data_IF_221205307578
#
_entry.id   IF_221205307578
#
_cell.length_a   1.000
_cell.length_b   1.000
_cell.length_c   1.000
_cell.angle_alpha   90.00
_cell.angle_beta   90.00
_cell.angle_gamma   90.00
#
_symmetry.space_group_name_H-M   'P 1'
#
loop_
_entity.id
_entity.type
_entity.pdbx_description
1 polymer ?
#
# COMPACT_ATOMS: atom_id res chain seq x y z
N UNK A 1 3.62 -34.31 13.46
CA UNK A 1 4.05 -33.06 13.86
C UNK A 1 4.22 -32.08 12.94
N UNK A 2 4.90 -31.94 12.17
CA UNK A 2 5.04 -30.53 11.35
C UNK A 2 3.99 -30.00 10.94
N UNK A 3 2.92 -30.79 10.27
CA UNK A 3 1.56 -30.37 9.61
C UNK A 3 0.89 -29.30 10.44
N UNK A 4 0.95 -29.41 11.89
CA UNK A 4 0.20 -28.91 13.15
C UNK A 4 0.97 -27.73 13.32
N UNK A 5 2.57 -27.37 13.43
CA UNK A 5 2.97 -26.41 13.91
C UNK A 5 3.28 -25.75 12.80
N UNK A 6 3.09 -25.83 11.35
CA UNK A 6 2.91 -24.78 10.16
C UNK A 6 1.79 -24.44 10.59
N UNK A 7 0.33 -24.94 10.62
CA UNK A 7 -0.89 -24.66 10.59
C UNK A 7 -1.37 -23.59 12.37
N UNK A 8 -0.29 -23.90 12.94
CA UNK A 8 -0.74 -23.31 13.97
C UNK A 8 0.33 -21.43 14.26
N UNK A 9 1.59 -21.92 13.42
CA UNK A 9 2.19 -20.63 12.78
C UNK A 9 1.48 -19.64 12.47
N UNK A 10 1.13 -20.20 10.96
CA UNK A 10 -0.07 -19.36 9.99
C UNK A 10 -1.26 -18.46 10.50
N UNK A 11 -2.02 -19.39 11.57
CA UNK A 11 -3.00 -18.28 12.12
C UNK A 11 -2.38 -17.37 13.16
N UNK A 12 -1.26 -17.38 13.34
CA UNK A 12 -0.93 -16.45 14.99
C UNK A 12 -0.97 -14.92 13.90
N UNK A 13 -0.59 -14.54 12.48
CA UNK A 13 -0.65 -13.41 11.91
C UNK A 13 -1.71 -12.79 11.48
N UNK A 14 -3.08 -13.13 11.56
CA UNK A 14 -4.08 -12.99 10.93
C UNK A 14 -5.66 -13.07 11.88
N UNK A 15 -5.55 -14.06 12.88
CA UNK A 15 -6.40 -14.80 13.84
C UNK A 15 -6.25 -13.57 15.06
N UNK A 16 -7.43 -12.38 15.14
CA UNK A 16 -7.20 -12.05 16.73
C UNK A 16 -7.61 -12.42 17.60
N UNK A 17 -8.25 -14.19 17.75
CA UNK A 17 -8.51 -14.76 18.41
C UNK A 17 -7.42 -15.51 18.89
N UNK A 18 -6.58 -15.72 18.65
CA UNK A 18 -5.14 -16.65 19.20
C UNK A 18 -4.30 -15.11 19.46
N UNK A 19 -4.52 -14.49 19.05
CA UNK A 19 -3.47 -13.16 19.56
C UNK A 19 -4.11 -12.94 20.73
N UNK A 20 -5.37 -13.28 21.57
CA UNK A 20 -5.82 -12.74 22.85
C UNK A 20 -5.28 -13.99 23.32
N UNK A 21 -5.54 -15.23 22.58
CA UNK A 21 -5.46 -16.57 23.71
C UNK A 21 -3.75 -16.08 24.19
N UNK A 22 -2.96 -15.89 23.44
CA UNK A 22 -1.28 -16.05 23.64
C UNK A 22 -1.29 -14.59 24.72
N UNK A 23 -1.85 -13.52 24.67
CA UNK A 23 -2.13 -12.37 25.53
C UNK A 23 -2.22 -13.13 27.18
N UNK A 24 -3.48 -13.39 26.87
CA UNK A 24 -3.71 -14.54 28.60
C UNK A 24 -2.87 -15.19 28.89
N UNK A 25 -1.71 -15.90 27.92
CA UNK A 25 -1.16 -16.68 28.15
C UNK A 25 0.17 -16.21 28.74
N UNK A 26 0.85 -14.97 27.92
CA UNK A 26 2.24 -14.75 28.04
C UNK A 26 2.14 -12.93 28.60
N UNK A 27 0.96 -12.31 28.74
CA UNK A 27 0.71 -11.04 29.17
C UNK A 27 0.35 -10.18 27.85
N UNK A 28 0.59 -8.90 28.28
CA UNK A 28 0.46 -8.21 26.89
C UNK A 28 1.26 -7.69 25.87
N UNK A 29 2.56 -8.23 26.10
CA UNK A 29 3.75 -8.15 25.44
C UNK A 29 4.53 -9.19 25.57
N UNK A 30 4.53 -9.95 23.73
CA UNK A 30 5.30 -11.23 24.11
C UNK A 30 6.04 -11.32 22.48
N UNK A 31 6.93 -12.68 22.50
CA UNK A 31 7.39 -12.39 21.07
C UNK A 31 7.12 -13.99 20.63
N UNK A 32 7.20 -13.76 19.73
CA UNK A 32 6.54 -14.72 18.37
C UNK A 32 7.95 -15.15 17.20
N UNK A 33 8.21 -16.21 17.15
CA UNK A 33 8.92 -16.61 16.40
C UNK A 33 8.35 -17.05 14.80
N UNK A 34 8.13 -16.28 13.25
CA UNK A 34 7.65 -16.33 12.40
C UNK A 34 8.53 -16.42 11.36
N UNK A 35 8.62 -18.15 11.16
CA UNK A 35 9.93 -18.71 10.79
C UNK A 35 11.65 -18.54 11.61
N UNK A 36 12.32 -17.63 10.57
CA UNK A 36 13.20 -17.40 10.96
C UNK A 36 13.46 -15.94 11.63
N UNK A 37 12.35 -15.50 11.65
CA UNK A 37 12.01 -14.01 11.86
C UNK A 37 11.69 -13.85 13.39
N UNK A 38 12.18 -13.18 14.33
CA UNK A 38 11.77 -12.53 15.42
C UNK A 38 10.82 -11.43 15.07
N UNK A 39 9.65 -11.69 15.88
CA UNK A 39 8.35 -10.32 16.16
C UNK A 39 8.07 -10.60 17.70
N UNK A 40 8.44 -8.94 17.99
CA UNK A 40 7.69 -8.86 19.14
C UNK A 40 5.74 -8.46 18.67
N UNK A 41 5.05 -8.79 19.62
CA UNK A 41 3.34 -8.71 19.42
C UNK A 41 2.97 -7.41 20.73
N UNK A 42 2.24 -6.33 20.34
CA UNK A 42 2.24 -5.91 21.54
C UNK A 42 0.38 -5.65 21.25
N UNK A 43 -0.31 -6.55 22.41
CA UNK A 43 -1.59 -7.05 22.31
C UNK A 43 -2.34 -6.43 23.70
N UNK A 44 -2.20 -5.11 23.57
CA UNK A 44 -2.96 -3.85 24.62
C UNK A 44 -3.03 -3.28 24.16
N UNK A 45 -3.98 -1.90 24.60
CA UNK A 45 -4.00 -0.07 24.39
C UNK A 45 -2.84 0.56 25.02
N UNK A 46 -2.56 0.37 26.07
CA UNK A 46 -1.72 0.94 27.03
C UNK A 46 0.30 0.95 26.50
N UNK A 47 -0.09 -0.72 25.99
CA UNK A 47 1.25 -1.17 25.44
C UNK A 47 1.61 -0.53 23.89
N UNK A 48 0.91 -0.40 23.46
CA UNK A 48 0.63 0.16 21.93
C UNK A 48 0.65 1.96 22.13
N UNK A 49 0.02 2.14 23.22
CA UNK A 49 0.22 3.69 23.09
C UNK A 49 1.52 4.09 24.22
N UNK A 50 2.00 3.37 24.72
CA UNK A 50 3.19 3.50 25.38
C UNK A 50 4.85 3.50 24.00
N UNK A 51 4.69 2.32 23.36
CA UNK A 51 5.45 2.05 22.25
C UNK A 51 5.23 3.13 20.95
N UNK A 52 4.00 3.42 20.58
CA UNK A 52 3.71 3.79 19.37
C UNK A 52 3.49 5.98 19.24
N UNK A 53 3.55 6.17 20.70
CA UNK A 53 3.22 7.54 20.83
C UNK A 53 4.55 8.10 22.08
N UNK A 54 4.58 7.15 23.01
CA UNK A 54 5.52 7.97 24.42
C UNK A 54 7.02 7.57 23.80
N UNK A 55 7.24 6.07 23.30
CA UNK A 55 8.74 5.98 23.01
C UNK A 55 8.37 5.96 21.10
N UNK A 56 8.12 6.92 20.49
CA UNK A 56 7.49 7.11 19.26
C UNK A 56 8.86 7.10 18.22
N UNK A 57 9.87 7.63 18.70
CA UNK A 57 11.38 7.15 18.28
C UNK A 57 11.78 6.17 17.96
N UNK A 58 11.79 5.74 18.64
CA UNK A 58 12.20 3.75 18.71
C UNK A 58 11.50 2.96 17.73
N UNK A 59 10.37 3.65 17.70
CA UNK A 59 9.17 2.39 17.05
C UNK A 59 8.64 3.18 15.86
N UNK A 60 9.61 4.69 14.85
CA UNK A 60 9.87 4.55 13.89
C UNK A 60 9.87 3.65 12.41
N UNK A 61 10.84 3.17 12.58
CA UNK A 61 11.11 2.37 11.73
C UNK A 61 9.96 1.05 11.40
N UNK A 62 9.98 1.11 10.14
CA UNK A 62 8.70 -0.11 9.40
C UNK A 62 9.56 -1.52 9.47
N UNK A 63 9.01 -2.26 10.01
CA UNK A 63 9.26 -3.74 9.53
C UNK A 63 9.24 -4.01 8.55
N UNK A 64 10.14 -5.35 8.17
CA UNK A 64 10.06 -5.65 6.80
C UNK A 64 8.64 -6.72 6.56
N UNK A 65 8.36 -6.66 5.64
CA UNK A 65 7.01 -7.41 4.75
C UNK A 65 7.66 -7.87 3.67
N UNK A 66 8.22 -8.85 3.37
CA UNK A 66 8.89 -9.73 2.15
C UNK A 66 7.82 -10.06 1.28
N UNK A 67 6.67 -9.72 0.84
CA UNK A 67 6.22 -9.95 -0.06
C UNK A 67 6.11 -7.79 -0.50
N UNK A 68 6.00 -7.12 -0.39
CA UNK A 68 6.28 -6.10 -0.44
C UNK A 68 8.04 -5.17 -1.01
N UNK A 69 8.62 -6.12 -0.03
CA UNK A 69 10.08 -5.57 -0.03
C UNK A 69 10.40 -6.18 -1.98
N UNK A 70 9.89 -7.80 -2.41
CA UNK A 70 10.03 -7.81 -3.63
C UNK A 70 9.28 -7.09 -4.72
N UNK A 71 7.72 -6.62 -4.18
CA UNK A 71 6.92 -5.68 -5.18
C UNK A 71 7.50 -4.41 -5.36
N UNK A 72 7.89 -3.85 -4.10
CA UNK A 72 8.75 -2.33 -4.13
C UNK A 72 10.19 -2.01 -3.91
N UNK A 73 10.83 -3.24 -3.78
CA UNK A 73 12.37 -3.34 -4.06
C UNK A 73 13.25 -2.10 -2.66
N UNK A 74 12.24 -2.21 -2.11
CA UNK A 74 12.36 -0.89 -1.09
C UNK A 74 12.22 0.23 -1.07
N UNK A 75 12.10 0.67 -2.16
CA UNK A 75 11.18 2.23 -2.58
C UNK A 75 10.40 2.31 -2.51
N UNK A 76 9.91 3.62 -2.09
CA UNK A 76 8.72 4.29 -1.58
C UNK A 76 8.49 4.38 -0.09
N UNK A 77 7.23 5.47 -0.20
CA UNK A 77 6.70 5.86 1.61
C UNK A 77 6.49 4.64 2.22
N UNK A 78 5.52 3.76 1.73
CA UNK A 78 5.12 2.44 2.62
C UNK A 78 6.24 1.61 2.99
N UNK A 79 7.18 1.63 2.83
CA UNK A 79 8.60 0.26 2.74
C UNK A 79 9.78 1.16 3.30
N UNK A 80 10.49 2.38 3.09
CA UNK A 80 11.45 3.21 3.26
C UNK A 80 11.68 3.54 4.70
N UNK A 81 12.89 3.75 4.86
CA UNK A 81 13.26 4.21 6.69
C UNK A 81 13.88 5.16 6.21
N UNK A 82 14.51 6.00 7.36
CA UNK A 82 15.68 6.73 7.56
C UNK A 82 15.19 7.95 7.18
N UNK A 83 16.21 9.06 6.60
CA UNK A 83 16.48 9.80 5.93
C UNK A 83 15.43 10.21 4.28
N UNK A 84 15.20 8.97 3.73
CA UNK A 84 14.42 8.51 2.48
C UNK A 84 13.62 8.85 2.95
N UNK A 85 12.82 8.20 3.37
CA UNK A 85 11.60 7.98 4.15
C UNK A 85 10.88 9.70 4.55
N UNK A 86 12.02 9.99 5.67
CA UNK A 86 11.43 11.41 6.03
C UNK A 86 11.21 12.48 4.59
N UNK A 87 11.99 12.60 3.80
CA UNK A 87 12.11 13.60 2.54
C UNK A 87 10.83 13.07 1.86
N UNK A 88 10.78 11.42 1.45
CA UNK A 88 9.39 11.33 0.69
C UNK A 88 8.18 11.63 1.40
N UNK A 89 8.05 11.27 2.56
CA UNK A 89 6.87 11.78 3.59
C UNK A 89 6.46 13.43 3.59
N UNK A 90 7.60 13.99 3.80
CA UNK A 90 7.71 15.39 3.82
C UNK A 90 6.92 15.78 2.21
N UNK A 91 7.62 15.60 0.94
CA UNK A 91 7.57 15.61 -0.13
C UNK A 91 6.24 15.41 -0.36
N UNK A 92 5.45 13.93 0.29
CA UNK A 92 4.18 13.96 -0.20
C UNK A 92 2.98 14.28 0.69
N UNK A 93 3.14 14.70 1.99
CA UNK A 93 2.12 15.18 2.83
C UNK A 93 1.56 16.47 2.10
N UNK A 94 3.07 17.41 1.99
CA UNK A 94 3.19 18.82 1.38
C UNK A 94 2.14 19.05 -0.02
N UNK A 95 2.34 18.24 -0.85
CA UNK A 95 1.99 17.73 -2.15
C UNK A 95 0.43 17.29 -1.67
N UNK A 96 0.20 16.34 -1.35
CA UNK A 96 -1.43 15.85 -0.95
C UNK A 96 -2.12 17.60 -0.62
N UNK A 97 -1.64 18.50 0.55
CA UNK A 97 -2.08 19.57 0.93
C UNK A 97 -2.08 21.00 -0.44
N UNK A 98 -1.55 20.75 -1.07
CA UNK A 98 -1.25 21.31 -2.07
C UNK A 98 -2.45 21.25 -3.08
N UNK A 99 -2.61 20.07 -3.77
CA UNK A 99 -4.09 19.43 -3.81
C UNK A 99 -5.16 19.64 -3.26
N UNK A 100 -5.25 19.97 -2.18
CA UNK A 100 -6.23 20.29 -1.78
C UNK A 100 -6.28 18.97 -0.20
N UNK A 101 -5.86 18.33 -0.23
CA UNK A 101 -5.96 17.25 1.15
C UNK A 101 -6.16 18.02 2.46
N UNK A 102 -7.27 18.16 2.57
CA UNK A 102 -7.57 18.54 4.28
C UNK A 102 -8.36 20.53 3.90
N UNK A 103 -8.51 20.55 2.92
CA UNK A 103 -9.11 21.91 2.54
C UNK A 103 -10.78 21.57 1.54
N UNK A 104 -11.24 22.62 0.82
CA UNK A 104 -12.95 23.00 0.43
C UNK A 104 -12.32 22.07 -0.87
N UNK A 105 -11.40 21.99 -2.01
CA UNK A 105 -10.91 21.10 -3.18
C UNK A 105 -11.14 19.89 -3.12
N UNK A 106 -10.82 19.09 -2.09
CA UNK A 106 -10.92 17.67 -2.17
C UNK A 106 -12.37 17.27 -1.82
N UNK A 107 -12.65 18.43 -0.77
CA UNK A 107 -14.83 18.38 -0.70
C UNK A 107 -15.39 18.65 -2.29
N UNK A 108 -15.20 18.93 -2.91
CA UNK A 108 -15.87 18.98 -3.96
C UNK A 108 -15.58 17.73 -5.24
N UNK A 109 -14.14 17.01 -5.48
CA UNK A 109 -13.76 15.84 -5.88
C UNK A 109 -14.42 14.64 -5.20
N UNK A 110 -14.69 14.82 -3.93
CA UNK A 110 -15.33 13.51 -2.64
C UNK A 110 -17.00 13.81 -3.12
N UNK A 111 -17.30 15.09 -3.41
CA UNK A 111 -18.76 15.38 -3.75
C UNK A 111 -19.58 14.44 -4.93
N UNK A 112 -18.75 15.17 -5.76
CA UNK A 112 -18.59 14.67 -6.99
C UNK A 112 -18.53 13.06 -7.20
N UNK A 113 -17.17 12.39 -7.20
CA UNK A 113 -17.62 10.79 -7.08
C UNK A 113 -18.70 10.23 -5.78
N UNK A 114 -18.93 10.99 -5.38
CA UNK A 114 -20.53 10.36 -4.26
C UNK A 114 -21.59 10.76 -5.55
N UNK A 115 -21.45 11.78 -6.00
CA UNK A 115 -22.76 11.56 -7.08
C UNK A 115 -22.59 10.57 -7.86
N UNK A 116 -21.47 9.96 -8.36
CA UNK A 116 -21.20 9.29 -8.81
C UNK A 116 -21.97 7.70 -8.97
N UNK A 117 -21.04 7.75 -7.14
CA UNK A 117 -21.76 6.60 -6.74
C UNK A 117 -23.16 5.92 -6.59
N UNK A 118 -23.96 6.69 -6.02
CA UNK A 118 -25.35 7.07 -5.44
C UNK A 118 -25.72 6.88 -6.94
N UNK A 119 -25.46 7.34 -7.94
CA UNK A 119 -26.19 7.19 -9.11
C UNK A 119 -26.06 5.60 -9.38
N UNK A 120 -24.86 5.05 -9.49
CA UNK A 120 -24.62 3.57 -9.66
C UNK A 120 -25.23 2.85 -9.02
N UNK A 121 -25.71 3.13 -7.62
CA UNK A 121 -25.96 2.60 -6.56
C UNK A 121 -27.48 2.47 -6.89
N UNK A 122 -28.27 3.81 -7.35
CA UNK A 122 -29.41 3.59 -7.68
C UNK A 122 -30.03 3.06 -9.21
N UNK A 123 -29.29 2.03 -9.73
CA UNK A 123 -29.34 1.29 -11.00
C UNK A 123 -30.20 -0.01 -10.34
N UNK A 124 -29.71 -0.32 -9.55
CA UNK A 124 -30.36 -1.46 -8.54
C UNK A 124 -31.75 -1.57 -8.75
N UNK A 125 -32.64 -0.09 -8.59
CA UNK A 125 -33.62 -0.17 -8.82
C UNK A 125 -34.60 -0.49 -7.32
N UNK A 126 -33.72 -1.18 -6.47
CA UNK A 126 -34.42 -1.33 -5.14
C UNK A 126 -33.84 -2.59 -5.14
N UNK A 127 -33.37 -3.60 -5.78
CA UNK A 127 -32.71 -4.99 -5.48
C UNK A 127 -31.52 -5.06 -4.74
N UNK A 128 -31.42 -6.36 -3.98
CA UNK A 128 -29.99 -6.23 -3.19
C UNK A 128 -28.89 -6.33 -3.95
N UNK A 129 -27.98 -5.48 -3.87
CA UNK A 129 -26.83 -5.26 -4.87
C UNK A 129 -25.72 -6.12 -3.72
N UNK A 130 -24.35 -6.37 -4.14
CA UNK A 130 -23.06 -6.09 -3.86
C UNK A 130 -22.18 -4.74 -4.07
N UNK A 131 -22.46 -3.71 -3.12
CA UNK A 131 -22.46 -2.27 -3.32
C UNK A 131 -20.65 -1.89 -3.45
N UNK A 132 -19.68 -3.55 -3.00
CA UNK A 132 -18.18 -3.20 -2.77
C UNK A 132 -17.39 -2.80 -3.23
N UNK A 133 -17.66 -3.40 -4.43
CA UNK A 133 -17.00 -2.80 -5.45
C UNK A 133 -17.23 -1.04 -6.19
N UNK A 134 -18.67 -0.87 -5.91
CA UNK A 134 -18.63 0.78 -6.15
C UNK A 134 -17.64 1.68 -5.40
N UNK A 135 -17.80 1.24 -3.99
CA UNK A 135 -16.98 1.33 -2.80
C UNK A 135 -15.54 1.89 -3.22
N UNK A 136 -15.04 0.51 -3.56
CA UNK A 136 -13.65 0.35 -4.47
C UNK A 136 -13.21 1.50 -5.24
N UNK A 137 -14.84 1.12 -6.20
CA UNK A 137 -13.91 2.22 -7.60
C UNK A 137 -14.15 3.78 -7.02
N UNK A 138 -15.02 4.22 -6.23
CA UNK A 138 -15.44 5.39 -6.15
C UNK A 138 -14.20 6.21 -5.11
N UNK A 139 -13.73 5.41 -4.29
CA UNK A 139 -12.46 5.29 -3.25
C UNK A 139 -11.48 6.00 -4.33
N UNK A 140 -10.75 4.70 -4.79
CA UNK A 140 -9.99 4.78 -5.69
C UNK A 140 -9.91 5.98 -6.95
N UNK A 141 -11.16 6.18 -7.33
CA UNK A 141 -11.50 7.37 -8.20
C UNK A 141 -10.30 8.76 -7.52
N UNK A 142 -11.01 8.97 -6.44
CA UNK A 142 -10.34 10.15 -5.26
C UNK A 142 -9.27 9.76 -5.02
N UNK A 143 -8.41 9.03 -5.04
CA UNK A 143 -6.70 9.07 -5.04
C UNK A 143 -6.48 9.32 -7.02
N UNK A 144 -7.33 8.63 -7.80
CA UNK A 144 -6.24 8.97 -8.62
C UNK A 144 -6.59 10.29 -9.62
N UNK A 145 -7.51 10.77 -9.11
CA UNK A 145 -7.75 12.04 -9.20
C UNK A 145 -6.50 13.08 -8.91
N UNK A 146 -6.10 12.95 -7.79
CA UNK A 146 -5.32 13.38 -6.78
C UNK A 146 -3.64 13.30 -7.51
N UNK A 147 -3.66 11.89 -7.85
CA UNK A 147 -2.47 11.69 -8.25
C UNK A 147 -1.91 11.45 -9.36
N UNK A 148 -2.91 10.95 -10.43
CA UNK A 148 -3.11 11.07 -12.23
C UNK A 148 -3.72 12.12 -12.67
N UNK A 149 -4.52 13.19 -11.74
CA UNK A 149 -4.98 14.05 -12.48
C UNK A 149 -6.34 13.47 -13.32
N UNK A 150 -7.06 12.20 -12.94
CA UNK A 150 -7.96 11.47 -13.63
C UNK A 150 -8.75 10.62 -12.74
N UNK A 151 -10.11 10.64 -13.56
CA UNK A 151 -10.97 9.93 -13.07
C UNK A 151 -11.12 8.72 -13.57
N UNK A 152 -11.54 7.58 -13.72
CA UNK A 152 -12.31 6.34 -14.76
C UNK A 152 -13.56 5.99 -14.46
N UNK A 153 -14.32 5.46 -15.86
CA UNK A 153 -15.59 4.98 -15.50
C UNK A 153 -15.67 4.00 -14.68
N UNK A 154 -16.84 3.79 -13.79
CA UNK A 154 -17.08 2.11 -13.19
C UNK A 154 -17.35 1.34 -14.31
N UNK A 155 -17.70 1.24 -15.61
CA UNK A 155 -17.89 0.44 -16.53
C UNK A 155 -16.35 0.52 -17.31
N UNK A 156 -15.19 1.42 -17.22
CA UNK A 156 -13.96 0.70 -17.88
C UNK A 156 -13.29 -0.83 -17.40
N UNK A 157 -12.76 -1.08 -18.45
CA UNK A 157 -12.20 -2.60 -18.28
C UNK A 157 -11.37 -2.42 -17.66
N UNK A 158 -10.12 -1.59 -18.18
CA UNK A 158 -8.41 -1.33 -17.66
C UNK A 158 -8.57 -1.45 -16.09
N UNK A 159 -9.39 -0.18 -15.81
CA UNK A 159 -9.85 0.26 -14.62
C UNK A 159 -10.69 -1.24 -13.63
N UNK A 160 -11.07 -1.56 -13.92
CA UNK A 160 -11.85 -2.86 -13.21
C UNK A 160 -10.92 -3.84 -13.32
N UNK A 161 -10.03 -4.22 -14.40
CA UNK A 161 -9.35 -5.01 -14.16
C UNK A 161 -7.60 -4.75 -13.30
N UNK A 162 -7.84 -3.36 -12.84
CA UNK A 162 -6.82 -2.91 -12.51
C UNK A 162 -6.75 -3.26 -10.61
N UNK A 163 -8.13 -2.75 -10.52
CA UNK A 163 -8.60 -2.72 -8.93
C UNK A 163 -8.83 -4.37 -8.59
N UNK A 164 -9.61 -5.56 -9.61
CA UNK A 164 -9.73 -6.67 -9.88
C UNK A 164 -8.00 -7.32 -9.26
N UNK A 165 -7.14 -6.48 -9.81
CA UNK A 165 -5.98 -7.63 -9.75
C UNK A 165 -5.56 -7.00 -8.68
N UNK A 166 -5.16 -5.89 -7.65
CA UNK A 166 -5.35 -5.35 -6.54
C UNK A 166 -5.80 -5.98 -5.52
N UNK A 167 -7.26 -6.27 -5.81
CA UNK A 167 -8.04 -6.86 -4.16
C UNK A 167 -7.69 -8.65 -4.49
N UNK A 168 -7.28 -9.17 -5.73
CA UNK A 168 -7.10 -10.24 -5.90
C UNK A 168 -5.37 -10.76 -5.03
N UNK A 169 -4.56 -9.72 -5.44
CA UNK A 169 -3.17 -9.74 -4.34
C UNK A 169 -3.19 -9.70 -3.18
N UNK A 170 -4.38 -8.97 -2.77
CA UNK A 170 -4.46 -8.88 -1.12
C UNK A 170 -4.63 -9.77 -0.70
N UNK A 171 -6.00 -10.79 -1.13
CA UNK A 171 -6.86 -11.73 -1.10
C UNK A 171 -5.30 -13.20 -1.11
N UNK A 172 -4.72 -13.34 -1.84
CA UNK A 172 -3.24 -13.55 -2.04
C UNK A 172 -2.63 -13.78 -0.71
N UNK A 173 -2.09 -12.71 -0.28
CA UNK A 173 -1.45 -11.80 0.71
C UNK A 173 -1.94 -12.63 2.21
N UNK A 174 -3.17 -12.38 1.87
CA UNK A 174 -3.88 -12.58 3.40
C UNK A 174 -4.14 -14.35 3.53
N UNK A 175 -3.72 -15.37 2.52
CA UNK A 175 -3.88 -16.39 2.62
C UNK A 175 -3.16 -17.39 3.27
N UNK A 176 -3.28 -18.04 3.40
CA UNK A 176 -1.78 -19.32 3.85
C UNK A 176 -0.76 -19.41 3.18
N UNK A 177 -0.92 -19.60 1.82
CA UNK A 177 0.33 -19.36 1.01
C UNK A 177 0.94 -17.95 1.03
N UNK A 178 -0.04 -16.64 1.35
CA UNK A 178 1.09 -15.15 1.64
C UNK A 178 1.68 -15.29 3.22
N UNK A 179 0.99 -16.12 3.46
CA UNK A 179 1.62 -15.96 5.27
C UNK A 179 3.21 -16.79 4.95
N UNK A 180 2.66 -17.92 4.56
CA UNK A 180 3.79 -18.45 4.32
C UNK A 180 5.03 -18.09 3.54
N UNK A 181 4.36 -17.11 3.07
CA UNK A 181 5.47 -16.43 2.10
C UNK A 181 6.40 -15.17 3.22
N UNK A 182 5.24 -14.94 3.87
CA UNK A 182 5.81 -13.84 4.91
C UNK A 182 6.80 -14.61 6.03
N UNK A 183 6.72 -15.92 6.02
CA UNK A 183 7.96 -16.63 7.35
C UNK A 183 8.70 -17.41 6.48
N UNK A 184 8.47 -18.00 5.23
CA UNK A 184 10.00 -18.49 4.43
C UNK A 184 9.73 -17.91 3.03
N UNK A 185 9.89 -16.66 3.09
CA UNK A 185 10.48 -15.74 1.47
C UNK A 185 11.39 -16.47 0.85
N UNK A 186 12.59 -16.37 1.28
CA UNK A 186 13.92 -17.36 1.04
C UNK A 186 13.80 -18.36 0.05
N UNK A 187 13.08 -19.26 0.57
CA UNK A 187 12.93 -20.56 0.50
C UNK A 187 11.81 -20.42 -0.67
N UNK A 188 10.74 -19.67 -0.58
CA UNK A 188 9.14 -20.01 -1.41
C UNK A 188 9.46 -18.86 -2.42
N UNK A 189 10.16 -18.21 -2.85
CA UNK A 189 10.62 -17.41 -3.88
C UNK A 189 11.13 -18.63 -5.22
N UNK A 190 11.72 -19.41 -4.54
CA UNK A 190 12.12 -20.70 -6.06
C UNK A 190 11.29 -21.84 -6.00
N UNK A 191 9.73 -21.91 -4.74
CA UNK A 191 9.06 -22.57 -5.20
C UNK A 191 7.73 -22.01 -6.32
N UNK A 192 7.02 -22.72 -6.92
CA UNK A 192 5.73 -22.77 -7.66
C UNK A 192 5.06 -22.72 -6.21
N UNK A 193 3.81 -21.32 -7.23
CA UNK A 193 2.67 -21.84 -6.18
C UNK A 193 1.53 -20.59 -6.45
N UNK A 194 0.36 -20.69 -6.01
CA UNK A 194 -0.55 -19.71 -6.04
C UNK A 194 0.28 -18.07 -5.17
N UNK A 195 1.18 -17.83 -4.45
CA UNK A 195 2.08 -16.37 -4.04
C UNK A 195 2.44 -15.77 -5.09
N UNK A 196 3.34 -16.98 -5.90
CA UNK A 196 3.96 -16.44 -6.96
C UNK A 196 3.14 -15.58 -8.10
N UNK A 197 1.54 -15.59 -8.57
CA UNK A 197 0.49 -15.12 -8.92
C UNK A 197 0.35 -14.05 -8.64
N UNK A 198 0.53 -13.36 -7.24
CA UNK A 198 0.57 -11.88 -6.55
C UNK A 198 1.53 -11.29 -7.20
N UNK A 199 2.85 -11.47 -7.23
CA UNK A 199 3.78 -10.51 -8.22
C UNK A 199 3.01 -10.48 -9.18
N UNK A 200 2.91 -11.36 -10.21
CA UNK A 200 2.07 -11.07 -11.50
C UNK A 200 1.12 -9.76 -11.86
N UNK A 201 0.07 -10.43 -10.38
CA UNK A 201 -0.81 -9.22 -10.36
C UNK A 201 -0.52 -7.97 -10.16
N UNK A 202 0.46 -8.00 -9.31
CA UNK A 202 0.87 -6.54 -8.49
C UNK A 202 2.01 -6.20 -9.69
N UNK A 203 2.38 -6.90 -10.85
CA UNK A 203 3.46 -6.29 -11.55
C UNK A 203 2.45 -5.48 -13.06
N UNK A 204 1.27 -5.67 -13.19
CA UNK A 204 0.33 -4.91 -14.04
C UNK A 204 0.30 -4.22 -13.58
N UNK A 205 0.10 -3.47 -11.71
CA UNK A 205 -0.30 -2.35 -11.68
C UNK A 205 1.02 -1.67 -11.54
N UNK A 206 2.31 -1.81 -11.55
CA UNK A 206 3.33 -1.61 -11.53
C UNK A 206 3.54 -0.57 -12.99
N UNK A 207 3.28 -1.91 -14.05
CA UNK A 207 3.34 -1.63 -15.40
C UNK A 207 2.51 -0.08 -16.30
N UNK A 208 0.98 -0.25 -15.12
CA UNK A 208 0.37 1.09 -15.70
C UNK A 208 0.31 2.07 -14.88
N UNK A 209 0.85 2.21 -13.63
CA UNK A 209 2.25 3.29 -12.92
C UNK A 209 2.70 3.71 -13.53
N UNK A 210 3.58 2.88 -14.31
CA UNK A 210 5.00 3.55 -15.20
C UNK A 210 4.34 3.66 -16.72
N UNK A 211 3.19 3.22 -17.30
CA UNK A 211 3.39 4.24 -18.93
C UNK A 211 2.26 5.37 -18.04
N UNK A 212 1.83 5.55 -16.83
CA UNK A 212 1.25 6.84 -16.40
C UNK A 212 2.48 7.88 -16.43
N UNK A 213 3.31 8.07 -15.75
CA UNK A 213 5.02 8.42 -15.03
C UNK A 213 5.19 8.67 -16.51
N UNK A 214 5.51 7.76 -17.82
CA UNK A 214 6.03 8.02 -18.92
C UNK A 214 5.15 9.37 -19.87
N UNK A 215 3.77 9.06 -19.82
CA UNK A 215 2.81 10.08 -20.21
C UNK A 215 2.99 11.64 -19.89
N UNK A 216 2.96 11.91 -18.44
CA UNK A 216 3.19 12.59 -17.94
C UNK A 216 4.53 13.91 -18.02
N UNK A 217 5.79 12.95 -18.04
CA UNK A 217 7.04 13.02 -18.41
C UNK A 217 6.86 13.91 -19.67
N UNK A 218 6.33 13.58 -20.71
CA UNK A 218 6.43 13.75 -22.24
C UNK A 218 5.08 15.41 -22.38
N UNK A 219 4.67 15.65 -21.12
CA UNK A 219 3.29 16.46 -21.64
C UNK A 219 3.85 17.77 -20.30
N UNK A 220 4.88 17.19 -19.16
CA UNK A 220 5.02 18.27 -18.06
C UNK A 220 5.69 19.41 -18.35
N UNK A 221 4.57 20.70 -17.63
CA UNK A 221 4.66 21.83 -17.75
C UNK A 221 5.34 22.07 -16.59
N UNK A 222 6.41 23.08 -16.22
CA UNK A 222 7.11 23.12 -15.20
C UNK A 222 6.74 24.26 -14.34
N UNK A 223 5.09 24.64 -14.92
CA UNK A 223 4.66 26.11 -14.41
C UNK A 223 3.22 25.74 -14.00
N UNK A 224 3.01 24.81 -14.41
CA UNK A 224 1.71 24.08 -14.42
C UNK A 224 1.68 22.83 -13.89
N UNK A 225 2.10 22.17 -12.78
CA UNK A 225 1.78 20.76 -12.29
C UNK A 225 -0.19 20.21 -12.14
N UNK A 226 -0.17 19.34 -13.10
CA UNK A 226 -1.07 18.91 -13.25
C UNK A 226 -1.50 17.75 -11.60
N UNK A 227 -0.73 16.94 -11.29
CA UNK A 227 -0.94 16.30 -10.18
C UNK A 227 0.11 15.64 -9.64
N UNK A 228 0.07 14.94 -8.75
CA UNK A 228 0.86 14.11 -7.74
C UNK A 228 2.27 13.52 -8.45
N UNK A 229 2.51 13.45 -9.70
CA UNK A 229 3.29 12.61 -10.52
C UNK A 229 4.32 13.76 -11.04
N UNK A 230 3.32 14.48 -11.77
CA UNK A 230 4.06 15.99 -11.96
C UNK A 230 5.02 16.57 -11.33
N UNK A 231 4.58 17.31 -10.01
CA UNK A 231 4.88 17.42 -8.69
C UNK A 231 6.51 16.80 -8.02
N UNK A 232 6.32 14.91 -8.56
CA UNK A 232 6.99 14.34 -8.34
C UNK A 232 8.28 14.30 -9.13
N UNK A 233 7.87 14.69 -10.58
CA UNK A 233 8.81 14.76 -11.85
C UNK A 233 9.94 15.92 -11.72
N UNK A 234 9.00 16.80 -11.06
CA UNK A 234 9.58 18.34 -11.11
C UNK A 234 10.81 18.52 -9.98
N UNK A 235 10.30 17.97 -8.76
CA UNK A 235 11.18 17.58 -7.71
C UNK A 235 12.26 16.85 -7.92
N UNK A 236 11.94 15.85 -8.26
CA UNK A 236 13.08 15.16 -9.04
C UNK A 236 14.42 15.49 -10.08
N UNK A 237 14.19 16.37 -10.63
CA UNK A 237 14.79 17.25 -11.71
C UNK A 237 14.90 18.52 -10.67
N UNK A 238 14.90 18.82 -9.55
CA UNK A 238 15.98 20.14 -8.94
C UNK A 238 16.36 19.17 -8.18
N UNK A 239 16.27 17.99 -7.93
CA UNK A 239 17.18 17.58 -6.65
C UNK A 239 18.58 16.88 -7.66
N UNK A 240 18.42 16.68 -9.02
CA UNK A 240 19.30 16.26 -9.91
C UNK A 240 19.94 17.18 -10.36
N UNK A 241 19.11 18.01 -10.50
CA UNK A 241 20.56 20.26 -10.74
C UNK A 241 21.08 20.33 -9.28
N UNK A 242 20.89 19.86 -8.62
CA UNK A 242 21.34 20.62 -7.08
C UNK A 242 22.61 19.50 -6.48
N UNK A 243 22.44 18.09 -7.06
CA UNK A 243 23.07 16.62 -6.61
C UNK A 243 23.96 16.08 -8.18
N UNK A 244 24.43 17.17 -9.19
CA UNK A 244 24.91 16.26 -10.44
C UNK A 244 25.39 14.55 -10.06
N UNK A 245 26.69 14.51 -9.39
CA UNK A 245 27.66 14.48 -8.94
C UNK A 245 27.77 12.93 -8.01
N UNK A 246 26.25 12.40 -7.98
CA UNK A 246 26.07 11.21 -7.16
C UNK A 246 25.77 9.78 -7.48
N UNK A 247 25.32 10.10 -8.55
CA UNK A 247 24.59 9.20 -9.59
C UNK A 247 25.37 8.82 -11.03
N UNK A 248 26.88 9.23 -11.29
CA UNK A 248 27.75 8.55 -12.13
C UNK A 248 28.60 7.98 -11.40
N UNK A 249 28.15 6.57 -11.67
CA UNK A 249 29.48 5.74 -11.33
C UNK A 249 29.23 4.87 -10.00
N UNK A 250 28.55 3.83 -9.98
CA UNK A 250 29.16 2.97 -9.64
C UNK A 250 28.86 1.66 -10.88
N UNK A 251 29.87 0.11 -10.88
CA UNK A 251 30.09 -0.87 -11.90
C UNK A 251 28.85 -1.70 -11.72
#
# INVERSE_FOLDING_TARGET
MVRNSLNESTRLLVNPRTNQELRDIYGPVFTVYLGPRRVVVLCSYDVIKEAYIDQADDFVTRGAVPAFERVFRGYGIGVTNGEEWKQLRRFTISTMKNFGMGNKTIEGIIQEEVNFLVNEIKKAKGTPIDASSSFVHASSNVILHITMGERFNYEDKIFKKLLNNVREGFHIMSSFWGQLYEMFSRIMDHLPGPHQRMFKLLKYLEDFITERVENNQKTLDLNNPRDYIDCFLIQREKVLYLYPLQMVDEP
#
